data_IF_766033854350
#
_entry.id   IF_766033854350
#
_cell.length_a   1.000
_cell.length_b   1.000
_cell.length_c   1.000
_cell.angle_alpha   90.00
_cell.angle_beta   90.00
_cell.angle_gamma   90.00
#
_symmetry.space_group_name_H-M   'P 1'
#
loop_
_entity.id
_entity.type
_entity.pdbx_description
1 polymer ?
#
# COMPACT_ATOMS: atom_id res chain seq x y z
N UNK A 1 18.71 -9.82 -21.15
CA UNK A 1 17.61 -10.18 -21.21
C UNK A 1 16.97 -9.61 -20.04
N UNK A 2 15.81 -8.44 -20.48
CA UNK A 2 15.49 -7.67 -19.18
C UNK A 2 14.06 -8.55 -19.10
N UNK A 3 13.92 -9.14 -18.27
CA UNK A 3 12.92 -9.44 -17.05
C UNK A 3 11.64 -8.61 -17.47
N UNK A 4 10.60 -9.23 -18.17
CA UNK A 4 9.21 -7.99 -18.15
C UNK A 4 8.85 -7.99 -16.57
N UNK A 5 9.02 -6.77 -15.92
CA UNK A 5 8.34 -6.31 -14.65
C UNK A 5 6.77 -6.28 -15.07
N UNK A 6 6.03 -7.34 -14.70
CA UNK A 6 4.76 -7.26 -14.81
C UNK A 6 4.06 -5.82 -14.53
N UNK A 7 3.72 -4.79 -15.97
CA UNK A 7 2.86 -3.46 -15.24
C UNK A 7 1.42 -4.17 -15.73
N UNK A 8 1.08 -4.49 -14.44
CA UNK A 8 -0.43 -4.46 -14.62
C UNK A 8 -1.29 -3.39 -15.17
N UNK A 9 -2.28 -3.81 -15.56
CA UNK A 9 -3.27 -3.14 -16.53
C UNK A 9 -3.70 -1.76 -15.26
N UNK A 10 -4.64 -1.21 -15.38
CA UNK A 10 -4.93 -0.30 -14.34
C UNK A 10 -6.59 -1.48 -13.75
N UNK A 11 -6.37 -0.97 -12.49
CA UNK A 11 -7.67 -2.24 -11.78
C UNK A 11 -9.29 -1.61 -12.43
N UNK A 12 -9.76 -2.93 -12.00
CA UNK A 12 -10.86 -2.80 -12.81
C UNK A 12 -12.39 -1.91 -11.40
N UNK A 13 -13.35 -1.36 -12.06
CA UNK A 13 -13.84 -1.03 -11.08
C UNK A 13 -14.68 -2.10 -9.78
N UNK A 14 -14.26 -3.14 -10.43
CA UNK A 14 -15.07 -4.51 -9.57
C UNK A 14 -14.19 -4.58 -9.01
N UNK A 15 -12.59 -4.92 -8.88
CA UNK A 15 -11.27 -4.48 -8.29
C UNK A 15 -11.64 -3.79 -7.22
N UNK A 16 -11.81 -2.60 -7.18
CA UNK A 16 -11.86 -1.55 -6.12
C UNK A 16 -12.64 -1.90 -5.31
N UNK A 17 -13.85 -2.25 -5.80
CA UNK A 17 -15.46 -2.77 -5.09
C UNK A 17 -15.00 -4.07 -3.87
N UNK A 18 -14.59 -4.56 -4.73
CA UNK A 18 -13.69 -5.71 -3.62
C UNK A 18 -12.90 -5.21 -2.68
N UNK A 19 -11.59 -4.76 -3.15
CA UNK A 19 -10.91 -4.11 -2.48
C UNK A 19 -11.41 -2.99 -1.19
N UNK A 20 -12.76 -2.60 -0.83
CA UNK A 20 -13.65 -2.04 0.12
C UNK A 20 -14.17 -2.66 0.92
N UNK A 21 -15.00 -3.77 -0.12
CA UNK A 21 -15.29 -4.47 0.89
C UNK A 21 -14.53 -5.12 2.05
N UNK A 22 -13.16 -5.69 1.34
CA UNK A 22 -12.45 -6.80 1.83
C UNK A 22 -11.85 -6.06 3.19
N UNK A 23 -11.36 -4.64 2.95
CA UNK A 23 -10.46 -3.93 4.05
C UNK A 23 -11.78 -3.65 5.14
N UNK A 24 -12.96 -3.68 4.52
CA UNK A 24 -14.02 -2.62 5.21
C UNK A 24 -13.32 -1.27 5.86
N UNK A 25 -12.44 -0.89 4.96
CA UNK A 25 -11.72 0.99 5.49
C UNK A 25 -12.31 1.72 4.41
N UNK A 26 -12.02 2.70 4.49
CA UNK A 26 -12.20 3.80 3.51
C UNK A 26 -10.83 3.57 2.96
N UNK A 27 -10.79 3.69 1.21
CA UNK A 27 -9.46 3.43 0.72
C UNK A 27 -9.04 5.40 0.25
N UNK A 28 -7.63 5.31 0.50
CA UNK A 28 -7.34 6.66 0.35
C UNK A 28 -7.09 6.85 -1.21
N UNK A 29 -7.24 8.13 -1.31
CA UNK A 29 -7.40 8.50 -2.78
C UNK A 29 -6.01 8.54 -3.79
N UNK A 30 -4.94 8.92 -3.43
CA UNK A 30 -3.82 8.56 -4.07
C UNK A 30 -3.82 6.99 -3.97
N UNK A 31 -4.12 5.75 -3.23
CA UNK A 31 -4.18 4.85 -3.92
C UNK A 31 -5.20 4.54 -5.43
N UNK A 32 -6.12 4.95 -5.16
CA UNK A 32 -7.37 4.98 -5.99
C UNK A 32 -6.89 5.51 -7.46
N UNK A 33 -6.11 6.81 -7.57
CA UNK A 33 -5.59 7.37 -8.68
C UNK A 33 -4.06 6.64 -9.10
N UNK A 34 -3.33 5.76 -8.27
CA UNK A 34 -2.59 5.34 -8.79
C UNK A 34 -3.33 3.89 -9.26
N UNK A 35 -4.58 2.86 -8.97
CA UNK A 35 -5.07 1.94 -9.07
C UNK A 35 -5.77 2.32 -10.69
N UNK A 36 -6.01 3.63 -11.47
CA UNK A 36 -6.71 4.57 -12.61
C UNK A 36 -6.04 4.28 -13.64
N UNK A 37 -4.54 4.27 -12.75
CA UNK A 37 -3.35 4.10 -14.39
C UNK A 37 -3.21 2.55 -14.21
N UNK A 38 -2.59 2.09 -13.11
CA UNK A 38 -2.35 0.81 -12.99
C UNK A 38 -2.17 0.24 -11.42
N UNK A 39 -2.24 -1.12 -11.86
CA UNK A 39 -3.07 -2.06 -10.74
C UNK A 39 -1.76 -2.51 -9.38
N UNK A 40 -1.72 -1.63 -8.91
CA UNK A 40 -0.20 -1.29 -7.77
C UNK A 40 1.12 -1.11 -8.98
N UNK A 41 2.46 -0.89 -7.60
CA UNK A 41 3.54 -1.09 -8.13
C UNK A 41 4.70 -2.04 -7.59
N UNK A 42 5.39 -2.17 -8.15
CA UNK A 42 6.73 -3.15 -7.35
C UNK A 42 8.04 -2.11 -7.86
N UNK A 43 8.85 -1.91 -6.93
CA UNK A 43 9.90 -1.25 -7.41
C UNK A 43 11.40 -2.22 -7.68
N UNK A 44 12.32 -1.92 -8.24
CA UNK A 44 13.55 -2.10 -8.18
C UNK A 44 14.03 -2.50 -6.47
N UNK A 45 14.07 -1.60 -5.74
CA UNK A 45 14.29 -1.98 -4.46
C UNK A 45 13.17 -3.26 -3.53
N UNK A 46 11.99 -3.46 -4.50
CA UNK A 46 11.41 -4.49 -3.70
C UNK A 46 10.35 -4.20 -2.86
N UNK A 47 10.05 -2.70 -2.85
CA UNK A 47 9.10 -2.35 -2.32
C UNK A 47 8.14 -2.23 -2.98
N UNK A 48 6.63 -2.90 -2.52
CA UNK A 48 5.47 -2.83 -3.34
C UNK A 48 4.76 -2.29 -2.59
N UNK A 49 3.66 -1.45 -3.52
CA UNK A 49 2.14 -0.93 -3.23
C UNK A 49 1.02 -1.95 -3.87
N UNK A 50 0.22 -2.42 -3.08
CA UNK A 50 -0.15 -3.34 -3.52
C UNK A 50 -1.46 -3.09 -4.35
N UNK A 51 -1.82 -3.99 -5.16
CA UNK A 51 -2.86 -3.97 -5.74
C UNK A 51 -4.14 -4.56 -5.39
N UNK A 52 -5.38 -3.90 -6.22
CA UNK A 52 -6.55 -3.74 -5.57
C UNK A 52 -6.98 -5.30 -5.27
N UNK A 53 -6.48 -6.22 -6.04
CA UNK A 53 -6.83 -7.73 -5.64
C UNK A 53 -6.08 -8.20 -4.55
N UNK A 54 -4.79 -7.37 -4.13
CA UNK A 54 -3.55 -8.12 -3.33
C UNK A 54 -4.39 -7.85 -2.02
N UNK A 55 -4.98 -6.44 -1.65
CA UNK A 55 -5.25 -5.38 -0.67
C UNK A 55 -5.81 -5.97 0.57
N UNK A 56 -6.92 -6.43 0.36
CA UNK A 56 -7.95 -7.31 1.16
C UNK A 56 -7.35 -8.07 1.63
N UNK A 57 -6.52 -9.74 0.58
CA UNK A 57 -5.86 -10.97 1.26
C UNK A 57 -4.61 -10.12 1.99
N UNK A 58 -4.18 -9.34 1.63
CA UNK A 58 -2.97 -8.80 3.06
C UNK A 58 -2.93 -8.26 4.31
N UNK A 59 -4.37 -7.44 4.08
CA UNK A 59 -4.84 -6.76 5.58
C UNK A 59 -5.17 -7.86 6.39
N UNK A 60 -5.74 -8.97 5.80
CA UNK A 60 -6.49 -10.33 6.51
C UNK A 60 -4.76 -10.97 7.31
N UNK A 61 -4.21 -10.97 6.14
CA UNK A 61 -2.73 -12.38 6.73
C UNK A 61 -2.54 -11.63 7.62
N UNK A 62 -1.96 -10.52 7.68
CA UNK A 62 -1.28 -9.45 9.02
C UNK A 62 -2.30 -9.41 9.43
N UNK A 63 -3.49 -9.61 9.78
CA UNK A 63 -4.52 -9.43 11.28
C UNK A 63 -4.54 -7.87 11.44
N UNK A 64 -4.45 -7.24 10.57
CA UNK A 64 -3.66 -5.28 10.47
C UNK A 64 -5.47 -4.92 11.63
N UNK A 65 -6.75 -5.68 10.95
CA UNK A 65 -7.65 -4.66 12.46
C UNK A 65 -7.88 -5.42 13.53
N UNK A 66 -6.65 -6.35 14.13
CA UNK A 66 -6.91 -6.73 14.95
C UNK A 66 -5.69 -6.06 16.12
N UNK A 67 -4.57 -5.82 14.99
CA UNK A 67 -3.47 -5.42 15.82
C UNK A 67 -2.77 -4.04 15.52
N UNK A 68 -3.46 -3.47 14.50
CA UNK A 68 -3.23 -1.90 13.99
C UNK A 68 -5.09 -1.52 13.95
N UNK A 69 -5.54 -0.95 14.48
CA UNK A 69 -7.25 -0.84 14.51
C UNK A 69 -7.37 0.40 13.63
N UNK A 70 -7.96 0.57 12.83
CA UNK A 70 -8.16 1.84 12.10
C UNK A 70 -6.92 2.49 11.02
N UNK A 71 -5.85 1.30 11.27
CA UNK A 71 -4.71 1.76 10.11
C UNK A 71 -5.12 0.47 8.56
N UNK A 72 -4.43 0.55 7.10
CA UNK A 72 -4.62 -0.10 6.18
C UNK A 72 -3.36 -0.17 6.00
N UNK A 73 -3.05 -1.80 5.84
CA UNK A 73 -1.51 -1.74 5.03
C UNK A 73 -1.41 -1.78 3.53
N UNK A 74 -1.08 -1.06 3.12
CA UNK A 74 -0.77 -0.50 1.65
C UNK A 74 0.39 -0.97 0.85
N UNK A 75 1.74 -1.65 1.54
CA UNK A 75 2.65 -1.75 0.81
C UNK A 75 3.36 -2.68 1.87
N UNK A 76 4.41 -3.66 1.08
CA UNK A 76 5.67 -3.93 2.16
C UNK A 76 6.97 -3.82 1.35
N UNK A 77 7.87 -4.71 1.90
CA UNK A 77 9.44 -4.52 1.50
C UNK A 77 9.82 -6.14 0.79
N UNK A 78 8.93 -6.69 1.05
CA UNK A 78 8.97 -7.89 1.04
C UNK A 78 10.11 -9.16 2.00
N UNK A 79 10.84 -7.73 3.05
CA UNK A 79 11.89 -8.21 3.60
C UNK A 79 11.17 -8.48 5.33
N UNK A 80 9.77 -8.30 5.12
CA UNK A 80 9.30 -8.57 6.76
C UNK A 80 8.50 -7.01 7.04
N UNK A 81 8.67 -5.72 6.46
CA UNK A 81 8.44 -4.54 6.66
C UNK A 81 7.29 -3.94 5.98
N UNK A 82 6.06 -3.65 6.81
CA UNK A 82 4.48 -3.18 5.72
C UNK A 82 4.78 -1.64 5.69
N UNK A 83 4.23 -0.88 5.29
CA UNK A 83 3.27 0.68 5.05
C UNK A 83 2.44 0.57 5.22
N UNK A 84 1.67 1.64 6.34
CA UNK A 84 0.54 1.79 6.62
C UNK A 84 0.05 3.21 6.68
N UNK A 85 -1.11 3.21 6.65
CA UNK A 85 -1.91 4.65 6.96
C UNK A 85 -3.30 4.07 7.86
N UNK A 86 -3.52 5.19 8.19
CA UNK A 86 -4.77 5.81 8.75
C UNK A 86 -5.82 5.52 7.99
N UNK A 87 -6.95 4.91 7.74
CA UNK A 87 -8.67 4.83 7.48
C UNK A 87 -9.21 5.60 6.98
N UNK A 88 -8.80 6.60 8.47
CA UNK A 88 -9.83 7.78 8.96
C UNK A 88 -9.22 9.03 8.78
N UNK A 89 -8.07 9.21 7.79
CA UNK A 89 -7.31 10.12 8.30
C UNK A 89 -6.93 10.76 6.43
N UNK A 90 -7.43 11.58 5.45
CA UNK A 90 -7.22 11.61 4.05
C UNK A 90 -5.73 11.89 4.35
N UNK A 91 -5.22 12.80 5.54
CA UNK A 91 -4.03 13.69 4.74
C UNK A 91 -2.90 12.62 6.38
N UNK A 92 -3.31 11.33 6.06
CA UNK A 92 -2.55 10.31 7.04
C UNK A 92 -0.99 10.71 6.39
N UNK A 93 0.34 10.42 7.42
CA UNK A 93 1.01 10.24 6.83
C UNK A 93 1.07 8.62 6.82
N UNK A 94 2.65 8.22 5.65
CA UNK A 94 2.85 6.73 6.18
C UNK A 94 4.14 6.48 7.08
N UNK A 95 3.55 5.33 7.50
CA UNK A 95 4.00 4.39 8.83
C UNK A 95 4.60 3.51 8.41
N UNK A 96 5.72 3.16 8.62
CA UNK A 96 6.45 2.02 8.90
C UNK A 96 6.52 0.91 9.77
N UNK A 97 6.27 -0.62 9.67
CA UNK A 97 6.82 -1.50 10.65
C UNK A 97 7.18 -2.41 10.58
N UNK A 98 7.70 -3.66 11.39
CA UNK A 98 7.75 -4.71 11.23
C UNK A 98 6.29 -5.39 11.13
N UNK A 99 6.30 -6.59 10.20
CA UNK A 99 4.98 -7.30 9.62
C UNK A 99 4.74 -8.07 10.88
N UNK A 100 5.92 -8.57 11.50
CA UNK A 100 5.15 -9.29 12.90
C UNK A 100 5.42 -8.39 14.07
N UNK A 101 5.23 -7.48 14.14
CA UNK A 101 4.80 -6.38 15.42
C UNK A 101 4.37 -4.73 15.07
N UNK A 102 2.79 -5.44 14.71
CA UNK A 102 2.15 -3.83 14.27
C UNK A 102 1.31 -3.15 15.59
N UNK A 103 2.19 -3.16 16.37
CA UNK A 103 1.58 -2.45 17.59
C UNK A 103 1.89 -0.85 16.96
N UNK A 104 1.03 0.11 16.81
CA UNK A 104 1.02 1.64 16.81
C UNK A 104 1.89 2.24 17.46
N UNK A 105 1.99 2.01 18.73
CA UNK A 105 3.17 2.86 19.20
C UNK A 105 4.63 2.74 18.60
N UNK A 106 5.20 1.88 18.01
CA UNK A 106 6.54 1.67 17.47
C UNK A 106 6.38 1.85 16.25
N UNK A 107 5.26 2.78 14.99
CA UNK A 107 5.77 3.16 14.06
C UNK A 107 6.48 4.10 13.78
N UNK A 108 7.21 4.11 12.49
CA UNK A 108 8.05 4.93 12.29
C UNK A 108 7.74 5.88 11.17
N UNK A 109 7.07 6.88 11.14
CA UNK A 109 7.11 7.75 10.33
C UNK A 109 8.29 8.30 8.69
N UNK A 110 7.77 7.67 7.26
CA UNK A 110 8.61 7.38 6.56
C UNK A 110 7.79 8.55 5.20
N UNK A 111 6.70 8.40 5.44
CA UNK A 111 6.69 10.07 4.35
C UNK A 111 5.49 10.63 4.94
N UNK A 112 4.96 12.09 4.82
CA UNK A 112 3.92 12.99 5.45
C UNK A 112 2.50 12.99 4.88
N UNK A 113 2.83 12.12 3.49
CA UNK A 113 1.24 11.75 2.93
C UNK A 113 1.56 10.57 2.09
N UNK A 114 0.83 9.83 1.70
CA UNK A 114 0.86 8.55 0.79
C UNK A 114 0.88 8.83 -1.06
N UNK A 115 0.55 9.97 -1.28
CA UNK A 115 1.06 10.88 -2.29
C UNK A 115 2.48 10.31 -2.51
N UNK A 116 2.85 11.45 -1.72
CA UNK A 116 4.63 11.70 -1.71
C UNK A 116 5.16 10.30 -1.65
N UNK A 117 4.73 9.48 -1.10
CA UNK A 117 5.27 8.01 -0.55
C UNK A 117 5.13 7.60 -1.98
N UNK A 118 4.11 7.32 -2.87
CA UNK A 118 4.03 6.82 -3.99
C UNK A 118 4.91 7.70 -5.36
N UNK A 119 4.70 8.66 -4.90
CA UNK A 119 5.93 9.67 -5.83
C UNK A 119 7.14 8.89 -5.62
N UNK A 120 8.01 8.82 -4.59
CA UNK A 120 9.48 8.90 -3.95
C UNK A 120 9.97 7.46 -4.45
N UNK A 121 8.41 6.45 -5.13
CA UNK A 121 9.23 5.15 -5.42
C UNK A 121 8.96 5.00 -6.91
N UNK A 122 8.39 6.15 -7.88
CA UNK A 122 8.91 6.50 -9.00
C UNK A 122 10.21 5.64 -9.22
N UNK A 123 10.79 5.85 -10.38
CA UNK A 123 12.04 5.73 -11.11
C UNK A 123 13.18 7.21 -10.61
N UNK A 124 14.01 6.67 -10.42
CA UNK A 124 14.80 8.24 -9.93
C UNK A 124 14.67 8.77 -11.51
N UNK A 125 14.68 10.26 -11.33
CA UNK A 125 14.88 11.19 -12.76
C UNK A 125 16.18 10.93 -13.36
N UNK A 126 15.99 10.40 -14.55
CA UNK A 126 17.13 9.75 -15.45
C UNK A 126 17.99 11.08 -15.75
N UNK A 127 19.06 10.82 -14.82
CA UNK A 127 19.83 11.94 -15.24
C UNK A 127 20.81 11.79 -16.60
#
# INVERSE_FOLDING_TARGET
MAGSVWRPAAATPADVTRARAETAMSLPAPLLALWSVRDGLLTESGVAVYSAGDIGERNATYEVARYAPGFLLVGDDSGGRGFLVRADDPDSAVFSSGLGDLEPAGFDIVSADLASWIESLGPAPSC
#
